data_IF_280733658614
#
_entry.id   IF_280733658614
#
_cell.length_a   1.000
_cell.length_b   1.000
_cell.length_c   1.000
_cell.angle_alpha   90.00
_cell.angle_beta   90.00
_cell.angle_gamma   90.00
#
_symmetry.space_group_name_H-M   'P 1'
#
loop_
_entity.id
_entity.type
_entity.pdbx_description
1 polymer ?
#
# COMPACT_ATOMS: atom_id res chain seq x y z
N UNK A 1 -55.80 16.24 46.39
CA UNK A 1 -56.15 14.79 46.95
C UNK A 1 -54.83 13.68 46.91
N UNK A 2 -54.43 13.53 47.79
CA UNK A 2 -53.25 12.55 47.87
C UNK A 2 -53.73 11.32 48.42
N UNK A 3 -54.02 10.28 47.52
CA UNK A 3 -54.48 9.01 47.50
C UNK A 3 -53.13 8.52 48.95
N UNK A 4 -53.63 7.71 49.73
CA UNK A 4 -52.76 6.67 50.84
C UNK A 4 -52.59 5.94 50.07
N UNK A 5 -51.62 5.11 49.68
CA UNK A 5 -51.20 4.26 49.19
C UNK A 5 -51.00 2.89 50.63
N UNK A 6 -51.42 2.02 50.38
CA UNK A 6 -52.15 1.30 51.21
C UNK A 6 -51.12 -0.05 51.38
N UNK A 7 -50.67 -0.50 51.99
CA UNK A 7 -49.77 -1.85 52.61
C UNK A 7 -49.13 -2.67 51.40
N UNK A 8 -50.44 -2.89 50.59
CA UNK A 8 -50.08 -3.61 49.70
C UNK A 8 -49.89 -3.03 48.54
N UNK A 9 -49.64 -1.49 47.93
CA UNK A 9 -48.92 -0.49 46.92
C UNK A 9 -47.67 -0.55 47.22
N UNK A 10 -47.47 -0.17 48.67
CA UNK A 10 -46.26 -0.23 48.75
C UNK A 10 -45.30 -1.59 48.50
N UNK A 11 -45.89 -2.65 48.89
CA UNK A 11 -45.20 -4.08 48.64
C UNK A 11 -44.59 -4.28 47.06
N UNK A 12 -46.03 -3.58 46.52
CA UNK A 12 -46.15 -4.29 44.63
C UNK A 12 -45.15 -3.40 44.46
N UNK A 13 -44.96 -1.79 44.82
CA UNK A 13 -43.93 -0.68 44.49
C UNK A 13 -41.96 -1.40 44.48
N UNK A 14 -41.79 -1.81 45.84
CA UNK A 14 -40.53 -2.49 46.06
C UNK A 14 -40.07 -3.58 44.98
N UNK A 15 -41.04 -4.78 44.72
CA UNK A 15 -41.17 -5.59 43.84
C UNK A 15 -40.66 -5.18 42.52
N UNK A 16 -41.45 -4.24 42.31
CA UNK A 16 -41.07 -3.89 40.46
C UNK A 16 -40.03 -3.29 41.06
N UNK A 17 -39.58 -1.85 41.63
CA UNK A 17 -38.29 -1.10 41.43
C UNK A 17 -37.36 -2.53 41.60
N UNK A 18 -37.26 -3.00 42.22
CA UNK A 18 -36.52 -4.51 42.68
C UNK A 18 -35.92 -4.99 41.18
N UNK A 19 -37.49 -5.46 40.24
CA UNK A 19 -37.10 -6.27 39.01
C UNK A 19 -36.27 -5.52 37.88
N UNK A 20 -36.75 -3.71 38.38
CA UNK A 20 -36.24 -3.03 37.29
C UNK A 20 -34.90 -2.78 37.40
N UNK A 21 -34.18 -2.87 38.55
CA UNK A 21 -33.08 -2.26 39.35
C UNK A 21 -32.05 -3.52 38.18
N UNK A 22 -32.45 -4.17 38.71
CA UNK A 22 -31.80 -6.15 38.28
C UNK A 22 -31.74 -6.05 36.75
N UNK A 23 -32.61 -5.68 36.07
CA UNK A 23 -32.43 -5.55 34.24
C UNK A 23 -31.79 -4.71 34.04
N UNK A 24 -31.69 -3.51 34.79
CA UNK A 24 -30.47 -2.11 34.51
C UNK A 24 -29.73 -2.66 34.79
N UNK A 25 -28.72 -3.31 35.23
CA UNK A 25 -27.71 -3.44 36.46
C UNK A 25 -27.28 -4.90 35.08
N UNK A 26 -28.07 -5.85 34.59
CA UNK A 26 -27.90 -6.83 33.58
C UNK A 26 -27.69 -6.00 31.74
N UNK A 27 -27.97 -4.98 31.34
CA UNK A 27 -28.41 -4.17 30.37
C UNK A 27 -26.82 -3.26 30.77
N UNK A 28 -26.59 -2.73 31.65
CA UNK A 28 -24.95 -2.38 32.33
C UNK A 28 -24.08 -3.41 31.89
N UNK A 29 -24.03 -4.16 32.68
CA UNK A 29 -22.87 -5.62 32.57
C UNK A 29 -22.69 -6.03 30.97
N UNK A 30 -23.90 -6.15 30.40
CA UNK A 30 -23.43 -6.06 28.75
C UNK A 30 -23.14 -5.58 28.18
N UNK A 31 -23.27 -4.40 28.23
CA UNK A 31 -23.24 -3.11 27.41
C UNK A 31 -21.47 -2.76 27.76
N UNK A 32 -21.01 -2.79 29.09
CA UNK A 32 -19.77 -2.93 29.32
C UNK A 32 -18.81 -4.15 28.57
N UNK A 33 -19.14 -5.20 28.89
CA UNK A 33 -18.50 -6.29 28.27
C UNK A 33 -18.46 -6.55 26.28
N UNK A 34 -19.63 -5.77 26.22
CA UNK A 34 -19.61 -5.57 24.61
C UNK A 34 -18.27 -4.36 24.34
N UNK A 35 -18.48 -3.49 24.74
CA UNK A 35 -17.25 -2.15 24.94
C UNK A 35 -15.96 -2.88 25.02
N UNK A 36 -15.76 -3.44 25.90
CA UNK A 36 -14.41 -4.77 26.47
C UNK A 36 -14.01 -5.05 24.95
N UNK A 37 -14.97 -5.77 24.45
CA UNK A 37 -14.24 -6.98 23.65
C UNK A 37 -14.43 -6.44 22.15
N UNK A 38 -15.27 -4.78 22.08
CA UNK A 38 -14.83 -4.16 20.79
C UNK A 38 -13.57 -3.78 21.07
N UNK A 39 -13.02 -3.62 22.17
CA UNK A 39 -11.94 -2.34 21.99
C UNK A 39 -10.29 -3.49 21.99
N UNK A 40 -10.56 -4.99 22.44
CA UNK A 40 -10.13 -5.83 21.95
C UNK A 40 -9.82 -6.01 21.02
N UNK A 41 -10.72 -6.43 20.18
CA UNK A 41 -11.02 -6.51 18.68
C UNK A 41 -10.49 -5.65 17.80
N UNK A 42 -10.45 -4.65 18.32
CA UNK A 42 -10.14 -2.93 17.37
C UNK A 42 -8.33 -3.09 17.34
N UNK A 43 -7.98 -3.35 18.43
CA UNK A 43 -6.35 -3.38 18.79
C UNK A 43 -5.81 -4.14 18.12
N UNK A 44 -6.27 -5.36 18.00
CA UNK A 44 -6.02 -6.69 17.10
C UNK A 44 -6.41 -6.26 15.55
N UNK A 45 -7.37 -5.40 14.91
CA UNK A 45 -7.49 -5.06 13.61
C UNK A 45 -6.55 -3.70 13.14
N UNK A 46 -6.03 -3.43 14.46
CA UNK A 46 -5.20 -2.07 13.96
C UNK A 46 -4.09 -2.61 13.67
N UNK A 47 -3.66 -3.60 14.62
CA UNK A 47 -1.85 -4.03 14.79
C UNK A 47 -1.84 -5.09 12.79
N UNK A 48 -2.88 -5.76 12.37
CA UNK A 48 -2.73 -6.09 11.41
C UNK A 48 -2.88 -4.67 10.01
N UNK A 49 -3.58 -4.07 10.15
CA UNK A 49 -3.51 -2.73 9.20
C UNK A 49 -2.24 -2.08 9.52
N UNK A 50 -1.42 -1.68 10.67
CA UNK A 50 -0.41 -1.43 10.30
C UNK A 50 0.49 -2.16 9.75
N UNK A 51 0.78 -3.74 9.79
CA UNK A 51 1.56 -4.19 9.44
C UNK A 51 1.62 -4.40 8.10
N UNK A 52 0.29 -4.35 7.47
CA UNK A 52 -0.09 -4.23 6.12
C UNK A 52 0.33 -2.95 5.63
N UNK A 53 0.20 -2.16 6.21
CA UNK A 53 0.48 -0.41 6.00
C UNK A 53 2.10 -0.74 5.59
N UNK A 54 2.20 -1.09 6.80
CA UNK A 54 4.50 -1.08 6.63
C UNK A 54 4.87 -1.82 5.42
N UNK A 55 4.38 -2.89 5.06
CA UNK A 55 4.91 -3.62 3.90
C UNK A 55 4.77 -2.68 2.50
N UNK A 56 3.47 -2.07 2.83
CA UNK A 56 2.73 -1.41 1.40
C UNK A 56 3.71 -0.12 1.42
N UNK A 57 4.23 0.58 2.42
CA UNK A 57 5.30 1.62 2.03
C UNK A 57 6.86 1.35 1.95
N UNK A 58 7.11 0.34 1.77
CA UNK A 58 8.53 -0.27 1.62
C UNK A 58 8.67 0.18 0.44
N UNK A 59 10.24 0.59 -0.21
CA UNK A 59 10.34 0.89 -1.64
C UNK A 59 10.97 -0.35 -1.84
N UNK A 60 10.84 -0.33 -3.64
CA UNK A 60 11.16 -1.58 -4.23
C UNK A 60 12.54 -1.03 -5.26
N UNK A 61 13.65 -1.61 -5.54
CA UNK A 61 14.29 -1.01 -6.96
C UNK A 61 14.14 -1.76 -8.05
N UNK A 62 13.57 -0.56 -8.82
CA UNK A 62 13.21 -0.97 -10.37
C UNK A 62 14.74 -0.78 -11.24
N UNK A 63 14.91 -1.79 -11.59
CA UNK A 63 16.51 -1.41 -12.89
C UNK A 63 16.07 -2.40 -14.24
N UNK A 64 16.44 -1.49 -15.36
CA UNK A 64 16.69 -2.04 -16.20
C UNK A 64 17.85 -3.06 -16.16
N UNK A 65 17.94 -4.19 -17.28
CA UNK A 65 18.81 -5.04 -17.34
C UNK A 65 18.94 -5.85 -18.66
N UNK A 66 20.12 -5.83 -19.21
CA UNK A 66 20.75 -6.54 -20.65
C UNK A 66 20.87 -8.32 -20.24
N UNK A 67 21.23 -7.81 -18.63
CA UNK A 67 21.82 -9.62 -18.17
C UNK A 67 23.33 -9.73 -18.12
N UNK A 68 23.20 -8.19 -18.49
CA UNK A 68 25.16 -7.74 -18.25
C UNK A 68 25.84 -7.05 -17.01
N UNK A 69 24.30 -5.62 -17.30
CA UNK A 69 24.47 -4.46 -16.95
C UNK A 69 22.95 -4.14 -16.38
N UNK A 70 23.20 -3.61 -15.04
CA UNK A 70 21.87 -3.04 -14.68
C UNK A 70 22.10 -1.38 -14.51
N UNK A 71 20.80 -0.96 -14.78
CA UNK A 71 20.34 0.89 -14.34
C UNK A 71 19.45 0.72 -13.64
N UNK A 72 19.74 1.43 -12.80
CA UNK A 72 18.71 2.00 -11.66
C UNK A 72 17.67 2.65 -12.22
N UNK A 73 16.20 2.35 -12.43
CA UNK A 73 15.34 3.48 -12.85
C UNK A 73 14.52 4.25 -11.65
N UNK A 74 14.45 3.71 -10.51
CA UNK A 74 14.04 4.57 -9.28
C UNK A 74 13.59 3.46 -8.01
N UNK A 75 13.07 4.16 -6.81
CA UNK A 75 13.06 3.10 -6.01
C UNK A 75 11.23 3.82 -5.69
N UNK A 76 10.29 3.04 -6.18
CA UNK A 76 8.94 3.86 -5.92
C UNK A 76 8.61 2.85 -4.21
N UNK A 77 7.27 3.33 -4.29
CA UNK A 77 6.94 2.34 -2.85
C UNK A 77 5.83 1.29 -3.48
N UNK A 78 6.36 0.36 -2.97
CA UNK A 78 5.35 -1.16 -3.40
C UNK A 78 3.68 -0.98 -3.62
N UNK A 79 3.10 -0.23 -3.03
CA UNK A 79 1.56 0.11 -3.23
C UNK A 79 2.05 0.87 -4.39
N UNK A 80 2.52 1.60 -4.90
CA UNK A 80 2.01 2.44 -6.19
C UNK A 80 3.00 1.40 -7.44
N UNK A 81 3.83 0.78 -7.25
CA UNK A 81 4.36 -0.17 -7.93
C UNK A 81 3.33 -0.33 -9.18
N UNK A 82 2.73 0.69 -10.23
CA UNK A 82 2.07 0.20 -11.07
C UNK A 82 2.93 0.40 -12.47
N UNK A 83 2.14 -0.62 -13.88
CA UNK A 83 2.87 -0.36 -15.12
C UNK A 83 2.76 1.34 -15.86
N UNK A 84 1.72 1.96 -15.11
CA UNK A 84 2.06 3.30 -15.64
C UNK A 84 2.73 4.02 -15.08
N UNK A 85 3.42 4.01 -13.47
CA UNK A 85 4.36 4.10 -13.09
C UNK A 85 5.72 4.15 -13.32
N UNK A 86 5.67 2.61 -13.13
CA UNK A 86 7.11 2.35 -14.25
C UNK A 86 7.49 2.81 -15.22
N UNK A 87 6.37 3.20 -16.12
CA UNK A 87 6.81 4.14 -17.71
C UNK A 87 6.83 5.68 -17.68
N UNK A 88 6.33 5.93 -16.15
CA UNK A 88 6.72 7.35 -15.59
C UNK A 88 7.86 7.62 -15.09
N UNK A 89 8.43 6.74 -14.41
CA UNK A 89 9.52 6.47 -14.05
C UNK A 89 11.00 6.58 -15.28
N UNK A 90 10.55 5.54 -16.24
CA UNK A 90 11.07 5.46 -17.47
C UNK A 90 11.49 7.16 -18.09
N UNK A 91 9.84 7.44 -18.59
CA UNK A 91 10.14 8.59 -19.16
C UNK A 91 10.95 10.06 -18.43
N UNK A 92 11.19 10.07 -17.64
CA UNK A 92 12.10 10.68 -16.52
C UNK A 92 13.74 10.16 -16.29
N UNK A 93 14.52 9.24 -17.29
CA UNK A 93 15.45 9.21 -17.30
C UNK A 93 16.15 10.23 -18.23
N UNK A 94 17.25 10.38 -17.89
CA UNK A 94 18.51 11.13 -19.09
C UNK A 94 18.54 10.11 -20.04
N UNK A 95 18.15 10.73 -21.21
CA UNK A 95 18.64 10.17 -22.54
C UNK A 95 19.51 10.50 -23.14
N UNK A 96 20.37 9.68 -23.48
CA UNK A 96 21.88 9.89 -24.55
C UNK A 96 21.31 10.58 -25.78
N UNK A 97 21.48 11.99 -25.89
CA UNK A 97 21.17 12.92 -27.25
C UNK A 97 22.55 12.16 -28.14
N UNK A 98 21.95 10.82 -28.88
CA UNK A 98 23.27 10.73 -30.13
C UNK A 98 23.55 11.74 -30.20
N UNK A 99 25.42 11.18 -30.74
CA UNK A 99 26.17 12.21 -30.92
C UNK A 99 26.15 12.53 -32.21
N UNK A 100 24.94 12.69 -32.98
CA UNK A 100 24.51 13.23 -34.54
C UNK A 100 23.63 13.60 -34.23
N UNK A 101 23.02 15.19 -34.22
CA UNK A 101 22.34 16.22 -35.15
C UNK A 101 22.64 17.41 -34.19
N UNK A 102 22.85 18.70 -34.85
CA UNK A 102 22.55 20.20 -34.58
C UNK A 102 20.97 20.20 -35.15
N UNK A 103 19.83 19.36 -34.51
CA UNK A 103 18.85 19.94 -34.48
C UNK A 103 17.83 20.11 -33.00
N UNK A 104 17.88 21.06 -32.57
CA UNK A 104 17.26 21.30 -31.69
C UNK A 104 16.74 20.92 -30.58
N UNK A 105 17.18 21.86 -29.54
CA UNK A 105 17.06 20.71 -28.11
C UNK A 105 15.62 20.95 -27.45
N UNK A 106 14.16 21.01 -28.67
CA UNK A 106 13.34 21.44 -28.34
C UNK A 106 12.13 20.06 -28.05
N UNK A 107 13.10 18.98 -28.28
CA UNK A 107 11.97 17.49 -28.24
C UNK A 107 13.09 16.71 -27.87
N UNK A 108 13.40 16.42 -26.86
CA UNK A 108 14.01 15.10 -25.87
C UNK A 108 13.26 13.66 -26.79
N UNK A 109 13.91 13.02 -27.70
CA UNK A 109 13.57 11.36 -27.64
C UNK A 109 12.29 11.10 -26.72
N UNK A 110 11.32 9.90 -27.36
CA UNK A 110 10.72 8.87 -26.47
C UNK A 110 11.46 8.23 -25.97
N UNK A 111 11.94 7.63 -25.05
CA UNK A 111 12.71 5.92 -25.13
C UNK A 111 11.38 4.80 -25.52
N UNK A 112 12.21 3.79 -26.30
CA UNK A 112 12.04 3.14 -26.96
C UNK A 112 12.29 1.55 -26.34
N UNK A 113 11.37 0.79 -26.03
CA UNK A 113 11.58 -0.41 -25.05
C UNK A 113 10.55 -1.25 -26.12
N UNK A 114 10.40 -1.91 -26.98
CA UNK A 114 10.07 -2.84 -27.75
C UNK A 114 10.08 -4.29 -27.13
N UNK A 115 11.40 -4.98 -26.89
CA UNK A 115 11.61 -6.28 -26.31
C UNK A 115 10.93 -6.31 -24.95
N UNK A 116 10.48 -5.58 -24.28
CA UNK A 116 9.54 -5.72 -22.89
C UNK A 116 8.83 -6.48 -23.10
N UNK A 117 8.80 -8.16 -22.35
CA UNK A 117 7.52 -7.99 -22.20
C UNK A 117 6.60 -8.18 -21.31
N UNK A 118 5.58 -7.31 -21.27
CA UNK A 118 4.92 -6.71 -20.75
C UNK A 118 3.73 -7.33 -19.50
N UNK A 119 3.51 -8.76 -20.29
CA UNK A 119 2.95 -9.86 -19.52
C UNK A 119 3.88 -10.18 -18.55
N UNK A 120 5.27 -10.67 -18.50
CA UNK A 120 6.20 -10.75 -17.74
C UNK A 120 5.96 -10.11 -16.55
N UNK A 121 6.54 -8.82 -16.91
CA UNK A 121 6.76 -6.98 -16.37
C UNK A 121 5.29 -7.34 -15.34
N UNK A 122 3.95 -7.11 -15.68
CA UNK A 122 2.84 -7.14 -15.36
C UNK A 122 2.98 -8.30 -14.09
N UNK A 123 3.46 -9.68 -13.87
CA UNK A 123 3.36 -10.80 -12.92
C UNK A 123 4.37 -10.27 -11.95
N UNK A 124 5.81 -9.31 -12.66
CA UNK A 124 6.78 -9.37 -11.36
C UNK A 124 6.25 -8.14 -10.47
N UNK A 125 5.57 -7.23 -11.30
CA UNK A 125 4.84 -6.00 -10.64
C UNK A 125 4.14 -6.70 -9.28
N UNK A 126 3.45 -7.44 -9.62
CA UNK A 126 2.17 -8.27 -8.39
C UNK A 126 3.19 -8.66 -7.46
N UNK A 127 3.81 -9.75 -8.11
CA UNK A 127 4.75 -10.64 -6.98
C UNK A 127 5.53 -9.03 -6.26
N UNK A 128 5.80 -8.12 -6.96
CA UNK A 128 6.70 -6.87 -6.02
C UNK A 128 5.49 -6.08 -5.14
N UNK A 129 4.04 -5.92 -5.86
CA UNK A 129 3.45 -5.60 -4.88
C UNK A 129 3.28 -6.51 -3.34
N UNK A 130 2.85 -8.05 -3.36
CA UNK A 130 3.12 -8.97 -2.42
C UNK A 130 3.79 -9.05 -1.46
N UNK A 131 4.83 -8.42 -1.80
CA UNK A 131 6.15 -8.51 -0.84
C UNK A 131 6.96 -9.50 -1.17
N UNK A 132 7.04 -10.81 -2.17
CA UNK A 132 7.72 -11.71 -2.69
C UNK A 132 9.51 -11.10 -3.10
N UNK A 133 9.00 -10.21 -3.30
CA UNK A 133 10.91 -9.66 -4.53
C UNK A 133 10.79 -8.54 -3.76
N UNK A 134 12.26 -7.89 -3.99
CA UNK A 134 13.34 -6.55 -3.22
C UNK A 134 13.19 -5.98 -4.23
N UNK A 135 12.70 -6.56 -5.60
CA UNK A 135 13.66 -5.74 -6.31
C UNK A 135 12.74 -6.40 -7.97
N UNK A 136 12.18 -5.16 -8.73
CA UNK A 136 11.90 -5.37 -10.74
C UNK A 136 12.75 -5.45 -11.07
N UNK A 137 13.20 -6.52 -11.84
CA UNK A 137 14.35 -6.66 -12.69
C UNK A 137 12.97 -6.12 -14.56
N UNK A 138 13.36 -5.50 -14.98
CA UNK A 138 12.78 -5.45 -16.34
C UNK A 138 13.70 -5.49 -17.30
N UNK A 139 13.43 -6.95 -18.24
CA UNK A 139 14.76 -7.24 -19.39
C UNK A 139 14.58 -6.36 -20.74
N UNK A 140 15.46 -5.71 -21.19
CA UNK A 140 15.80 -5.40 -22.28
C UNK A 140 16.45 -5.60 -23.30
N UNK A 141 17.24 -5.23 -24.39
CA UNK A 141 18.12 -5.43 -25.26
C UNK A 141 19.36 -3.99 -24.88
N UNK A 142 20.34 -4.82 -25.50
CA UNK A 142 21.42 -3.78 -25.08
C UNK A 142 21.41 -2.26 -25.81
N UNK A 143 20.88 -2.46 -26.82
CA UNK A 143 20.65 -1.19 -27.98
C UNK A 143 19.57 -0.54 -26.96
N UNK A 144 18.41 -0.83 -26.39
CA UNK A 144 17.36 -0.49 -25.95
C UNK A 144 18.24 0.28 -24.44
N UNK A 145 19.06 -0.53 -23.76
CA UNK A 145 19.56 0.63 -22.23
C UNK A 145 20.80 1.57 -22.79
N UNK A 146 21.60 1.24 -23.79
CA UNK A 146 22.48 2.21 -24.38
C UNK A 146 21.68 3.80 -25.13
N UNK A 147 20.29 4.02 -25.07
CA UNK A 147 19.95 5.28 -25.18
C UNK A 147 19.62 6.22 -24.20
N UNK A 148 20.01 5.27 -22.48
CA UNK A 148 19.98 6.26 -21.13
C UNK A 148 21.30 6.78 -21.49
N UNK A 149 20.99 8.09 -20.24
CA UNK A 149 22.79 8.46 -20.86
C UNK A 149 23.36 8.19 -19.44
N UNK A 150 24.19 7.04 -19.70
CA UNK A 150 25.50 6.64 -18.68
C UNK A 150 26.31 7.15 -17.70
N UNK A 151 26.50 8.50 -18.48
CA UNK A 151 27.02 9.50 -17.34
C UNK A 151 26.49 9.81 -16.03
N UNK A 152 25.54 10.01 -16.28
CA UNK A 152 23.94 10.52 -15.08
C UNK A 152 23.37 9.46 -14.40
N UNK A 153 23.22 8.65 -14.72
CA UNK A 153 22.42 6.94 -14.37
C UNK A 153 23.57 6.31 -13.57
N UNK A 154 22.98 5.93 -12.75
CA UNK A 154 23.80 5.20 -11.99
C UNK A 154 23.75 3.13 -12.34
N UNK A 155 24.96 3.07 -13.52
CA UNK A 155 25.24 1.82 -13.90
C UNK A 155 26.14 0.87 -12.72
N UNK A 156 25.15 -0.44 -12.84
CA UNK A 156 25.94 -1.49 -11.67
C UNK A 156 26.08 -2.66 -12.87
N UNK A 157 27.69 -3.02 -13.01
CA UNK A 157 28.14 -3.94 -13.23
C UNK A 157 27.50 -4.93 -12.83
N UNK A 158 27.32 -6.33 -13.14
CA UNK A 158 26.72 -7.43 -12.60
C UNK A 158 28.48 -7.99 -12.23
#
# INVERSE_FOLDING_TARGET
MTRKMDGNDMALFYYVKNHLGLVVDIIGLTTFLFSIGAWFHSRRVDKRHKAQLAKHEERIDIRLTDGRREIIVGSPRRKWLTRSELNGLLGLLPMSLGKETNMEKEKQPRYVLNSIDWTKVGKEIEKAQDGEASKLLVQCTPEELDQFDKNIIKEVSM
#
